data_IF_820044666790
#
_entry.id   IF_820044666790
#
_cell.length_a   1.000
_cell.length_b   1.000
_cell.length_c   1.000
_cell.angle_alpha   90.00
_cell.angle_beta   90.00
_cell.angle_gamma   90.00
#
_symmetry.space_group_name_H-M   'P 1'
#
loop_
_entity.id
_entity.type
_entity.pdbx_description
1 polymer ?
#
# COMPACT_ATOMS: atom_id res chain seq x y z
N UNK A 1 63.83 -52.53 -59.31
CA UNK A 1 63.97 -51.22 -59.73
C UNK A 1 62.59 -51.03 -61.20
N UNK A 2 62.23 -49.90 -60.89
CA UNK A 2 60.90 -49.27 -59.78
C UNK A 2 59.87 -49.84 -59.90
N UNK A 3 58.78 -49.30 -58.33
CA UNK A 3 57.78 -49.92 -58.50
C UNK A 3 57.46 -48.30 -58.01
N UNK A 4 55.83 -48.47 -59.48
CA UNK A 4 55.20 -46.99 -59.54
C UNK A 4 54.65 -46.43 -58.31
N UNK A 5 54.53 -45.15 -58.22
CA UNK A 5 53.87 -44.17 -58.03
C UNK A 5 52.64 -44.12 -58.38
N UNK A 6 51.75 -44.17 -57.70
CA UNK A 6 50.24 -43.24 -57.82
C UNK A 6 49.73 -41.65 -57.73
N UNK A 7 49.39 -41.34 -58.44
CA UNK A 7 48.93 -39.95 -58.47
C UNK A 7 47.44 -39.29 -57.95
N UNK A 8 47.35 -38.41 -56.77
CA UNK A 8 46.05 -37.27 -56.64
C UNK A 8 44.86 -37.72 -56.91
N UNK A 9 44.18 -38.03 -56.30
CA UNK A 9 43.28 -36.98 -55.52
C UNK A 9 41.94 -36.54 -56.50
N UNK A 10 40.72 -35.58 -55.23
CA UNK A 10 40.16 -35.63 -54.40
C UNK A 10 38.54 -35.43 -54.09
N UNK A 11 37.64 -35.20 -52.66
CA UNK A 11 36.50 -34.62 -52.50
C UNK A 11 36.18 -35.33 -51.49
N UNK A 12 36.07 -34.41 -49.98
CA UNK A 12 35.35 -32.55 -49.91
C UNK A 12 35.66 -32.92 -48.33
N UNK A 13 36.63 -31.87 -48.04
CA UNK A 13 35.94 -29.92 -47.88
C UNK A 13 34.69 -30.14 -46.62
N UNK A 14 36.21 -29.77 -45.54
CA UNK A 14 35.46 -28.83 -44.33
C UNK A 14 35.37 -27.78 -44.57
N UNK A 15 34.20 -26.91 -44.00
CA UNK A 15 33.68 -25.72 -44.12
C UNK A 15 32.14 -25.29 -43.17
N UNK A 16 32.45 -24.96 -42.25
CA UNK A 16 31.65 -23.57 -41.43
C UNK A 16 30.30 -23.53 -41.19
N UNK A 17 30.04 -23.95 -39.95
CA UNK A 17 29.57 -22.84 -38.96
C UNK A 17 27.93 -22.32 -39.57
N UNK A 18 26.59 -22.16 -38.42
CA UNK A 18 25.62 -21.78 -38.62
C UNK A 18 24.81 -22.23 -39.07
N UNK A 19 23.40 -22.87 -38.29
CA UNK A 19 22.39 -22.37 -38.27
C UNK A 19 21.68 -22.37 -37.12
N UNK A 20 20.97 -21.40 -36.52
CA UNK A 20 20.27 -20.44 -35.64
C UNK A 20 19.31 -22.08 -34.52
N UNK A 21 19.30 -21.96 -33.78
CA UNK A 21 17.98 -22.13 -32.79
C UNK A 21 16.66 -21.66 -33.61
N UNK A 22 16.23 -23.41 -32.71
CA UNK A 22 14.54 -22.90 -32.53
C UNK A 22 14.30 -23.30 -30.68
N UNK A 23 13.70 -22.09 -30.08
CA UNK A 23 13.36 -22.44 -29.02
C UNK A 23 11.73 -23.27 -28.51
N UNK A 24 11.68 -23.85 -27.52
CA UNK A 24 10.86 -23.31 -26.83
C UNK A 24 9.15 -24.20 -25.99
N UNK A 25 9.60 -24.40 -24.84
CA UNK A 25 8.51 -25.16 -24.58
C UNK A 25 8.17 -26.17 -23.60
N UNK A 26 8.46 -26.69 -22.41
CA UNK A 26 6.86 -27.07 -21.64
C UNK A 26 8.04 -27.24 -20.50
N UNK A 27 7.48 -26.56 -18.78
CA UNK A 27 5.76 -26.00 -18.68
C UNK A 27 6.01 -26.83 -17.58
N UNK A 28 5.94 -26.18 -16.45
CA UNK A 28 4.96 -26.53 -15.22
C UNK A 28 5.01 -25.23 -14.40
N UNK A 29 3.49 -25.09 -14.34
CA UNK A 29 2.97 -24.34 -13.26
C UNK A 29 3.49 -24.31 -11.82
N UNK A 30 2.95 -23.13 -11.40
CA UNK A 30 3.08 -22.94 -9.95
C UNK A 30 3.06 -21.07 -9.59
N UNK A 31 2.05 -20.71 -9.75
CA UNK A 31 1.43 -19.53 -9.14
C UNK A 31 2.02 -19.34 -7.40
N UNK A 32 2.82 -18.41 -7.66
CA UNK A 32 3.03 -17.30 -6.84
C UNK A 32 2.99 -15.98 -6.67
N UNK A 33 1.62 -15.69 -7.07
CA UNK A 33 1.39 -14.12 -6.48
C UNK A 33 1.37 -13.41 -5.71
N UNK A 34 2.66 -13.32 -4.95
CA UNK A 34 2.66 -12.75 -3.52
C UNK A 34 4.10 -11.90 -3.81
N UNK A 35 4.61 -10.58 -3.80
CA UNK A 35 5.68 -10.13 -3.56
C UNK A 35 5.76 -10.71 -1.82
N UNK A 36 7.03 -11.13 -2.42
CA UNK A 36 7.63 -11.44 -0.20
C UNK A 36 7.72 -10.17 0.18
N UNK A 37 6.82 -9.65 0.91
CA UNK A 37 6.50 -8.34 1.56
C UNK A 37 7.71 -8.14 2.92
N UNK A 38 9.07 -7.84 2.44
CA UNK A 38 9.51 -7.67 3.47
C UNK A 38 9.95 -6.04 3.54
N UNK A 39 9.83 -5.90 4.39
CA UNK A 39 10.69 -4.40 4.79
C UNK A 39 9.02 -3.30 5.37
N UNK A 40 8.18 -3.42 5.98
CA UNK A 40 7.02 -2.58 6.38
C UNK A 40 7.55 -1.91 8.18
N UNK A 41 7.22 -0.77 8.07
CA UNK A 41 7.56 0.06 8.84
C UNK A 41 6.10 0.71 9.78
N UNK A 42 5.27 -0.11 10.94
CA UNK A 42 3.91 0.35 11.08
C UNK A 42 4.11 0.82 12.57
N UNK A 43 3.43 1.93 12.66
CA UNK A 43 3.48 3.25 14.25
C UNK A 43 1.96 2.74 14.55
N UNK A 44 1.28 2.64 15.58
CA UNK A 44 0.76 1.91 16.45
C UNK A 44 0.28 3.22 17.50
N UNK A 45 -0.21 4.74 17.68
CA UNK A 45 -0.50 5.53 18.45
C UNK A 45 -1.38 5.26 19.46
N UNK A 46 -0.98 4.71 20.49
CA UNK A 46 -1.53 4.15 21.56
C UNK A 46 -1.95 5.21 23.50
N UNK A 47 -2.93 5.42 23.42
CA UNK A 47 -4.58 5.23 22.78
C UNK A 47 -4.73 6.04 21.17
N UNK A 48 -5.12 5.49 20.35
CA UNK A 48 -5.82 6.15 19.21
C UNK A 48 -6.26 7.63 19.59
N UNK A 49 -5.72 8.58 18.68
CA UNK A 49 -5.83 9.80 19.35
C UNK A 49 -6.84 10.47 18.60
N UNK A 50 -8.11 11.14 18.68
CA UNK A 50 -9.60 11.54 18.24
C UNK A 50 -9.31 12.96 18.59
N UNK A 51 -9.33 12.96 16.96
CA UNK A 51 -9.62 14.38 16.60
C UNK A 51 -10.94 15.24 16.46
N UNK A 52 -11.50 15.99 17.24
CA UNK A 52 -12.74 16.67 17.60
C UNK A 52 -12.64 18.13 17.54
N UNK A 53 -13.24 19.52 16.88
CA UNK A 53 -12.83 20.74 17.02
C UNK A 53 -13.66 20.97 18.36
N UNK A 54 -12.99 21.73 19.22
CA UNK A 54 -13.79 22.19 20.40
C UNK A 54 -15.40 22.62 20.42
N UNK A 55 -15.91 23.47 18.91
CA UNK A 55 -17.08 23.90 18.88
C UNK A 55 -17.68 24.30 17.54
N UNK A 56 -18.68 25.19 17.46
CA UNK A 56 -19.05 25.63 15.72
C UNK A 56 -19.31 26.95 16.06
N UNK A 57 -18.20 27.81 15.14
CA UNK A 57 -17.32 27.70 14.36
C UNK A 57 -15.70 26.90 14.99
N UNK A 58 -15.33 25.86 14.91
CA UNK A 58 -13.57 25.20 15.30
C UNK A 58 -12.95 24.67 14.09
N UNK A 59 -11.82 24.25 14.43
CA UNK A 59 -10.94 23.66 13.38
C UNK A 59 -10.20 22.79 14.63
N UNK A 60 -9.69 21.27 13.90
CA UNK A 60 -8.69 20.92 14.96
C UNK A 60 -8.05 20.34 14.12
N UNK A 61 -6.66 19.97 14.02
CA UNK A 61 -5.16 19.50 13.54
C UNK A 61 -4.75 18.19 14.39
N UNK A 62 -4.51 17.09 13.64
CA UNK A 62 -3.79 16.40 14.09
C UNK A 62 -2.45 15.93 13.04
N UNK A 63 -1.35 15.73 13.70
CA UNK A 63 0.28 15.64 12.77
C UNK A 63 1.02 14.37 12.97
N UNK A 64 1.49 13.73 12.19
CA UNK A 64 1.56 12.46 11.98
C UNK A 64 3.24 12.21 11.08
N UNK A 65 4.25 11.82 11.44
CA UNK A 65 5.80 11.74 10.78
C UNK A 65 5.61 10.22 10.25
N UNK A 66 6.09 10.14 9.29
CA UNK A 66 6.30 8.48 9.30
C UNK A 66 7.92 8.63 9.53
N UNK A 67 8.58 9.15 9.52
CA UNK A 67 9.95 8.86 10.15
C UNK A 67 10.15 8.58 11.50
N UNK A 68 9.66 8.77 12.37
CA UNK A 68 9.87 8.30 13.59
C UNK A 68 8.49 7.62 14.69
N UNK A 69 7.46 8.06 13.75
CA UNK A 69 6.34 7.56 14.18
C UNK A 69 5.45 8.97 15.06
N UNK A 70 5.93 10.00 15.18
CA UNK A 70 5.61 11.02 16.04
C UNK A 70 4.18 11.54 15.60
N UNK A 71 3.08 11.45 16.38
CA UNK A 71 1.55 11.84 16.35
C UNK A 71 1.35 13.21 17.13
N UNK A 72 0.90 14.44 17.06
CA UNK A 72 0.77 15.11 18.17
C UNK A 72 -0.38 16.60 17.49
N UNK A 73 -1.44 16.90 18.66
CA UNK A 73 -2.32 17.66 18.44
C UNK A 73 -1.99 19.33 17.65
N UNK A 74 -0.44 19.48 18.12
CA UNK A 74 0.31 20.77 17.95
C UNK A 74 1.58 20.49 16.73
N UNK A 75 1.00 22.02 15.96
CA UNK A 75 2.66 21.41 14.70
C UNK A 75 4.11 21.14 15.82
N UNK A 76 4.70 20.40 14.67
CA UNK A 76 6.02 20.00 15.33
C UNK A 76 6.67 19.84 13.82
N UNK A 77 8.05 20.15 13.75
CA UNK A 77 9.07 20.39 12.51
C UNK A 77 9.04 18.95 12.47
N UNK A 78 8.98 18.50 11.16
CA UNK A 78 8.77 17.21 10.14
C UNK A 78 7.75 16.35 10.03
N UNK A 79 7.01 16.76 10.64
CA UNK A 79 5.41 16.38 10.38
C UNK A 79 5.02 16.11 9.07
N UNK A 80 4.86 14.77 8.63
CA UNK A 80 4.84 14.71 6.84
C UNK A 80 3.16 15.49 6.62
N UNK A 81 2.08 14.97 7.63
CA UNK A 81 1.23 15.10 7.41
C UNK A 81 0.34 15.41 8.40
N UNK A 82 -1.08 15.68 8.01
CA UNK A 82 -1.86 16.42 8.58
C UNK A 82 -3.49 16.19 8.79
N UNK A 83 -3.98 15.48 9.54
CA UNK A 83 -5.76 15.36 9.72
C UNK A 83 -6.20 16.72 10.14
N UNK A 84 -7.52 17.31 9.17
CA UNK A 84 -7.92 18.21 9.73
C UNK A 84 -9.44 18.48 10.06
N UNK A 85 -9.83 18.10 11.25
CA UNK A 85 -11.62 18.41 10.93
C UNK A 85 -12.13 19.96 11.71
N UNK A 86 -12.89 19.73 10.77
CA UNK A 86 -13.52 21.26 11.08
C UNK A 86 -15.36 21.56 10.93
N UNK A 87 -15.45 22.30 12.03
CA UNK A 87 -16.93 22.48 12.21
C UNK A 87 -17.22 24.02 12.03
N UNK A 88 -18.07 24.13 11.15
CA UNK A 88 -18.05 25.38 10.62
C UNK A 88 -19.90 26.05 10.73
N UNK A 89 -20.54 27.21 10.94
CA UNK A 89 -21.65 27.90 10.67
C UNK A 89 -21.95 28.39 9.30
N UNK A 90 -23.02 28.21 8.33
CA UNK A 90 -23.54 29.59 7.45
C UNK A 90 -24.09 30.53 7.60
N UNK A 91 -23.60 31.69 7.35
CA UNK A 91 -24.25 32.76 7.72
C UNK A 91 -26.23 33.10 7.13
N UNK A 92 -26.69 32.02 6.06
CA UNK A 92 -27.60 31.81 6.11
C UNK A 92 -28.19 30.72 6.01
N UNK A 93 -29.13 30.72 6.50
CA UNK A 93 -29.89 29.49 7.18
C UNK A 93 -29.44 29.09 8.35
N UNK A 94 -30.40 28.20 9.11
CA UNK A 94 -29.51 27.37 10.44
C UNK A 94 -29.13 26.39 9.55
N UNK A 95 -27.78 26.37 9.09
CA UNK A 95 -27.11 25.51 9.03
C UNK A 95 -25.66 25.20 9.27
N UNK A 96 -24.96 24.37 9.31
CA UNK A 96 -23.58 24.00 9.65
C UNK A 96 -23.18 23.29 8.44
N UNK A 97 -21.73 22.80 8.66
CA UNK A 97 -21.20 22.38 7.93
C UNK A 97 -20.12 21.32 8.34
N UNK A 98 -19.85 20.02 8.21
CA UNK A 98 -18.47 19.44 8.89
C UNK A 98 -17.51 19.02 7.52
N UNK A 99 -16.06 19.56 8.04
CA UNK A 99 -15.33 19.15 6.71
C UNK A 99 -14.37 18.09 7.29
N UNK A 100 -13.93 17.13 6.70
CA UNK A 100 -12.66 16.02 7.16
C UNK A 100 -11.73 16.40 5.75
N UNK A 101 -10.21 16.47 6.18
CA UNK A 101 -9.10 16.45 5.27
C UNK A 101 -8.08 16.01 5.54
N UNK A 102 -7.03 15.62 4.61
CA UNK A 102 -5.72 15.35 4.90
C UNK A 102 -4.78 16.16 4.28
N UNK A 103 -3.73 16.26 4.87
CA UNK A 103 -3.21 17.65 3.81
C UNK A 103 -1.81 17.47 4.44
N UNK A 104 -0.97 17.44 2.84
CA UNK A 104 0.25 16.91 3.01
C UNK A 104 1.30 18.65 3.85
N UNK A 105 2.10 18.20 4.58
CA UNK A 105 3.30 19.35 4.75
C UNK A 105 4.41 19.97 4.07
N UNK A 106 4.24 19.00 3.16
CA UNK A 106 5.86 19.03 1.91
C UNK A 106 5.09 19.24 0.82
N UNK A 107 5.65 19.87 -0.70
CA UNK A 107 5.22 19.52 -1.40
C UNK A 107 5.88 17.80 -1.89
N UNK A 108 6.39 17.24 -1.45
CA UNK A 108 7.00 16.19 -1.53
C UNK A 108 5.58 15.04 -0.96
N UNK A 109 4.95 15.21 -0.51
CA UNK A 109 4.06 14.55 0.61
C UNK A 109 3.10 14.59 -0.20
N UNK A 110 2.00 13.52 -0.80
CA UNK A 110 1.16 13.40 -1.57
C UNK A 110 0.13 12.47 -1.15
N UNK A 111 -1.41 12.85 -1.43
CA UNK A 111 -2.54 11.70 -0.85
C UNK A 111 -2.92 11.34 -2.42
N UNK A 112 -3.25 9.99 -2.02
CA UNK A 112 -3.75 9.46 -3.27
C UNK A 112 -5.26 10.03 -3.34
N UNK A 113 -5.26 9.93 -4.94
CA UNK A 113 -6.85 10.72 -5.05
C UNK A 113 -7.76 9.88 -6.32
N UNK A 114 -9.20 9.91 -5.54
CA UNK A 114 -10.32 9.75 -6.65
C UNK A 114 -10.15 10.83 -7.74
N UNK A 115 -10.70 10.32 -8.54
CA UNK A 115 -10.73 11.19 -10.49
C UNK A 115 -11.70 12.39 -10.14
N UNK A 116 -12.41 12.92 -8.85
CA UNK A 116 -12.85 13.94 -8.88
C UNK A 116 -12.67 14.30 -7.63
N UNK A 117 -10.66 14.45 -7.95
CA UNK A 117 -10.08 15.38 -6.61
C UNK A 117 -10.17 14.41 -4.71
N UNK A 118 -11.39 14.11 -4.32
CA UNK A 118 -10.83 13.76 -3.15
C UNK A 118 -9.78 12.90 -2.77
N UNK A 119 -9.48 12.37 -1.48
CA UNK A 119 -8.91 11.24 -0.91
C UNK A 119 -9.57 10.31 -1.02
N UNK A 120 -8.93 9.19 -1.58
CA UNK A 120 -9.61 8.31 -1.85
C UNK A 120 -9.56 7.62 -0.32
N UNK A 121 -10.53 6.58 0.05
CA UNK A 121 -10.79 5.64 1.03
C UNK A 121 -10.50 4.23 0.37
N UNK A 122 -9.30 3.44 0.54
CA UNK A 122 -9.22 2.45 0.34
C UNK A 122 -9.42 1.18 0.87
N UNK A 123 -10.12 0.18 0.78
CA UNK A 123 -10.44 -1.05 1.61
C UNK A 123 -8.64 -1.94 1.92
N UNK A 124 -8.77 -2.85 2.73
CA UNK A 124 -7.81 -3.06 3.32
C UNK A 124 -7.40 -4.42 2.10
N UNK A 125 -6.22 -4.20 1.88
CA UNK A 125 -5.23 -5.07 0.93
C UNK A 125 -5.06 -4.53 -0.66
N UNK A 126 -6.00 -3.01 -0.58
CA UNK A 126 -5.77 -2.68 -1.63
C UNK A 126 -4.63 -2.02 -2.17
N UNK A 127 -3.87 -1.99 -3.31
CA UNK A 127 -2.75 -1.56 -3.75
C UNK A 127 -2.51 -0.26 -3.70
N UNK A 128 -1.84 0.28 -2.93
CA UNK A 128 -1.47 1.80 -3.32
C UNK A 128 -0.09 1.86 -3.26
N UNK A 129 0.16 2.33 -4.89
CA UNK A 129 1.58 2.78 -5.55
C UNK A 129 1.61 3.62 -6.65
N UNK A 130 2.51 3.21 -7.41
CA UNK A 130 2.89 4.82 -8.60
C UNK A 130 1.43 4.53 -9.73
N UNK A 131 0.96 3.54 -10.04
CA UNK A 131 -0.21 3.92 -10.48
C UNK A 131 -1.74 4.56 -10.28
N UNK A 132 -1.56 4.56 -8.63
CA UNK A 132 -2.69 5.61 -8.05
C UNK A 132 -2.33 7.41 -9.01
N UNK A 133 -3.03 8.08 -8.95
CA UNK A 133 -3.43 9.45 -8.92
C UNK A 133 -3.09 9.78 -7.77
N UNK A 134 -1.81 11.10 -7.35
CA UNK A 134 -1.32 11.80 -6.30
C UNK A 134 -1.65 13.31 -6.10
N UNK A 135 -1.84 14.17 -5.47
CA UNK A 135 -1.74 15.15 -5.31
C UNK A 135 -1.09 15.95 -3.53
N UNK A 136 -1.17 17.17 -3.65
CA UNK A 136 -0.66 17.96 -2.82
C UNK A 136 -1.70 18.70 -2.22
N UNK A 137 -1.37 19.51 -0.92
CA UNK A 137 -2.08 20.69 -0.40
C UNK A 137 -3.17 19.63 0.44
N UNK A 138 -4.22 20.88 0.49
CA UNK A 138 -5.09 20.40 1.20
C UNK A 138 -6.04 19.58 0.67
N UNK A 139 -6.24 17.96 0.74
CA UNK A 139 -7.20 17.14 0.02
C UNK A 139 -8.52 17.08 1.13
N UNK A 140 -9.32 17.23 0.50
CA UNK A 140 -10.66 16.83 0.96
C UNK A 140 -11.31 15.09 1.10
N UNK A 141 -11.17 14.85 2.56
CA UNK A 141 -11.95 13.48 2.14
C UNK A 141 -13.57 13.38 2.66
N UNK A 142 -14.15 14.18 2.92
CA UNK A 142 -15.60 14.84 3.38
C UNK A 142 -16.30 15.74 3.70
N UNK A 143 -17.00 16.34 3.30
CA UNK A 143 -17.91 17.97 3.49
C UNK A 143 -19.33 16.80 4.00
N UNK A 144 -19.74 16.96 4.75
CA UNK A 144 -21.38 16.89 5.08
C UNK A 144 -21.74 18.40 5.77
N UNK A 145 -23.26 18.68 4.98
CA UNK A 145 -23.55 19.76 5.19
C UNK A 145 -25.68 19.06 5.95
N UNK A 146 -25.70 20.21 7.10
CA UNK A 146 -27.04 20.01 7.67
C UNK A 146 -27.99 21.17 8.25
N UNK A 147 -29.08 20.89 7.41
CA UNK A 147 -29.88 22.58 7.85
C UNK A 147 -31.32 22.70 7.38
N UNK A 148 -31.86 23.86 8.05
CA UNK A 148 -33.14 24.16 7.33
C UNK A 148 -33.35 24.01 5.98
N UNK A 149 -34.00 23.26 5.29
CA UNK A 149 -34.43 23.33 3.69
C UNK A 149 -35.95 23.80 3.49
N UNK A 150 -36.96 23.81 4.69
CA UNK A 150 -38.31 24.54 4.46
C UNK A 150 -38.36 24.75 6.09
N UNK A 151 -39.61 26.18 6.16
CA UNK A 151 -40.36 26.20 7.63
C UNK A 151 -40.12 24.99 8.39
N UNK A 152 -40.47 23.23 8.08
CA UNK A 152 -40.40 22.35 8.73
C UNK A 152 -39.67 21.57 8.50
N UNK A 153 -38.73 21.81 7.60
CA UNK A 153 -37.87 20.52 6.94
C UNK A 153 -36.62 21.00 7.53
N UNK A 154 -36.04 20.18 8.20
CA UNK A 154 -34.50 19.74 8.15
C UNK A 154 -33.74 18.83 7.40
N UNK A 155 -32.70 19.12 6.55
CA UNK A 155 -32.21 17.78 5.60
C UNK A 155 -30.66 17.78 5.74
N UNK A 156 -29.81 16.99 5.47
CA UNK A 156 -28.55 16.67 5.72
C UNK A 156 -28.07 16.24 4.02
N UNK A 157 -27.14 16.90 3.47
CA UNK A 157 -26.24 16.16 3.03
C UNK A 157 -24.67 15.65 2.82
N UNK A 158 -23.93 15.48 1.80
CA UNK A 158 -22.23 15.35 1.77
C UNK A 158 -22.04 14.41 1.01
N UNK A 159 -20.40 15.14 0.68
CA UNK A 159 -20.05 14.87 -0.43
C UNK A 159 -18.62 14.30 -0.10
N UNK A 160 -17.98 13.11 -0.50
CA UNK A 160 -16.56 12.27 -0.87
C UNK A 160 -16.80 11.31 -0.05
N UNK A 161 -15.53 10.39 -0.47
CA UNK A 161 -15.75 9.25 -0.27
C UNK A 161 -16.00 8.63 1.35
N UNK A 162 -15.13 9.70 1.80
CA UNK A 162 -15.23 9.42 3.43
C UNK A 162 -17.05 9.52 4.17
N UNK A 163 -17.88 9.82 3.03
CA UNK A 163 -19.27 10.38 3.81
C UNK A 163 -20.47 9.16 3.83
N UNK A 164 -20.93 8.85 4.98
CA UNK A 164 -22.10 7.68 5.33
C UNK A 164 -22.12 7.97 6.63
N UNK A 165 -23.68 7.08 7.09
CA UNK A 165 -24.19 7.07 8.27
C UNK A 165 -23.09 6.10 8.91
N UNK A 166 -22.65 7.22 10.17
CA UNK A 166 -22.34 6.84 11.07
C UNK A 166 -20.82 6.88 11.18
N UNK A 167 -19.49 6.23 11.52
CA UNK A 167 -18.13 6.49 11.64
C UNK A 167 -17.84 5.69 10.19
N UNK A 168 -16.92 6.17 9.43
CA UNK A 168 -16.68 5.75 8.41
C UNK A 168 -15.17 5.03 8.47
N UNK A 169 -14.62 4.35 8.90
CA UNK A 169 -13.35 3.53 8.46
C UNK A 169 -12.58 3.11 7.44
N UNK A 170 -11.14 3.32 7.00
CA UNK A 170 -10.47 2.99 5.74
C UNK A 170 -9.26 3.05 5.57
N UNK A 171 -8.62 3.14 4.89
CA UNK A 171 -7.21 3.79 4.53
C UNK A 171 -6.89 4.82 3.73
N UNK A 172 -6.13 5.75 4.00
CA UNK A 172 -5.74 6.47 2.98
C UNK A 172 -4.33 6.10 2.31
N UNK A 173 -4.33 6.38 1.18
CA UNK A 173 -3.04 6.34 0.11
C UNK A 173 -1.88 7.37 0.27
N UNK A 174 -0.45 7.42 0.80
CA UNK A 174 -0.22 8.22 0.92
C UNK A 174 1.08 8.33 -0.21
N UNK A 175 1.96 8.89 -0.69
CA UNK A 175 3.36 8.62 -1.32
C UNK A 175 4.33 10.32 -0.75
N UNK A 176 5.38 10.04 -0.73
CA UNK A 176 6.21 11.43 0.22
C UNK A 176 7.81 10.35 -0.32
N UNK A 177 8.32 11.44 -0.32
CA UNK A 177 10.21 11.14 -0.24
C UNK A 177 10.33 11.14 1.42
N UNK A 178 11.07 10.00 1.53
CA UNK A 178 12.43 9.95 2.35
C UNK A 178 13.94 9.41 2.04
N UNK A 179 14.46 10.48 2.28
CA UNK A 179 16.12 9.84 2.17
C UNK A 179 16.48 10.29 0.14
N UNK A 180 15.54 10.68 -0.30
CA UNK A 180 15.14 11.33 -1.61
C UNK A 180 14.49 10.04 -2.74
N UNK A 181 14.01 8.87 -1.91
CA UNK A 181 13.61 8.29 -2.70
C UNK A 181 12.18 8.33 -2.40
N UNK A 182 11.48 7.48 -3.36
CA UNK A 182 9.55 7.64 -3.22
C UNK A 182 8.89 5.77 -1.99
N UNK A 183 8.37 6.62 -1.57
CA UNK A 183 7.76 5.43 -0.38
C UNK A 183 6.63 5.50 -0.56
N UNK A 184 5.76 4.42 -0.62
CA UNK A 184 4.18 4.45 -0.55
C UNK A 184 3.53 3.52 0.90
N UNK A 185 2.57 4.33 1.66
CA UNK A 185 1.97 4.25 2.79
C UNK A 185 1.01 3.98 3.11
N UNK A 186 0.22 3.74 3.93
CA UNK A 186 -1.39 4.11 4.23
C UNK A 186 -1.52 4.65 5.83
N UNK A 187 -2.36 4.91 6.10
CA UNK A 187 -2.87 5.38 7.39
C UNK A 187 -4.71 5.15 7.65
N UNK A 188 -4.70 4.31 8.47
CA UNK A 188 -5.99 3.76 9.26
C UNK A 188 -6.76 4.46 10.00
N UNK A 189 -7.80 5.43 8.98
CA UNK A 189 -8.44 6.46 9.61
C UNK A 189 -9.73 6.11 10.05
N UNK A 190 -11.01 6.68 10.76
CA UNK A 190 -12.34 6.82 11.10
C UNK A 190 -12.37 8.58 10.69
N UNK A 191 -13.63 8.55 9.93
CA UNK A 191 -14.43 9.49 9.54
C UNK A 191 -15.90 9.38 10.31
N UNK A 192 -15.89 10.07 11.39
CA UNK A 192 -17.57 10.63 11.55
C UNK A 192 -17.72 11.96 11.37
N UNK A 193 -18.52 12.37 10.12
CA UNK A 193 -19.20 13.80 9.64
C UNK A 193 -19.85 14.09 10.64
N UNK A 194 -20.30 13.16 11.65
CA UNK A 194 -21.72 13.10 12.24
C UNK A 194 -23.07 13.34 10.93
N UNK A 195 -23.50 12.24 9.80
CA UNK A 195 -24.34 12.29 8.51
C UNK A 195 -25.11 11.49 9.38
N UNK A 196 -26.32 10.97 8.67
CA UNK A 196 -27.07 12.27 8.87
C UNK A 196 -27.68 13.46 9.92
N UNK A 197 -26.89 13.07 11.56
CA UNK A 197 -27.38 13.52 12.32
C UNK A 197 -26.63 14.85 12.80
N UNK A 198 -26.55 15.37 13.85
CA UNK A 198 -26.54 17.18 14.02
C UNK A 198 -24.63 16.78 14.95
N UNK A 199 -24.05 16.56 14.95
CA UNK A 199 -22.85 16.85 15.80
C UNK A 199 -22.01 17.40 15.18
N UNK A 200 -20.52 17.95 15.77
CA UNK A 200 -18.92 17.70 15.46
C UNK A 200 -18.10 16.99 14.80
N UNK A 201 -17.57 17.08 14.15
CA UNK A 201 -16.92 15.98 13.23
C UNK A 201 -15.77 15.23 14.04
N UNK A 202 -16.03 14.14 13.81
CA UNK A 202 -14.81 13.02 14.71
C UNK A 202 -13.91 12.84 13.55
N UNK A 203 -12.57 12.26 13.94
CA UNK A 203 -11.15 11.98 12.77
C UNK A 203 -10.75 10.92 13.96
N UNK A 204 -10.48 9.74 13.94
CA UNK A 204 -9.44 8.80 14.52
C UNK A 204 -8.84 8.74 14.15
N UNK A 205 -7.07 9.28 14.13
CA UNK A 205 -5.66 7.63 13.87
C UNK A 205 -5.56 6.79 14.43
N UNK A 206 -5.96 5.44 13.99
CA UNK A 206 -5.32 4.50 14.33
C UNK A 206 -4.11 4.13 14.48
N UNK A 207 -3.67 4.13 13.21
CA UNK A 207 -2.31 3.65 12.69
C UNK A 207 -2.03 4.12 11.46
N UNK A 208 -0.67 3.63 11.17
CA UNK A 208 -0.11 3.85 9.89
C UNK A 208 1.11 3.67 9.75
N UNK A 209 1.19 3.17 8.48
CA UNK A 209 2.50 2.06 8.28
C UNK A 209 3.36 3.06 6.83
N UNK A 210 4.21 2.06 6.49
CA UNK A 210 4.98 2.44 4.94
C UNK A 210 5.62 1.16 4.69
N UNK A 211 6.01 1.37 3.22
CA UNK A 211 6.93 0.75 2.90
C UNK A 211 8.25 0.84 2.60
N UNK A 212 9.68 0.35 3.42
CA UNK A 212 10.42 0.79 3.18
C UNK A 212 11.45 0.52 2.34
N UNK A 213 11.32 -0.80 1.32
CA UNK A 213 12.02 -0.52 0.23
C UNK A 213 11.24 0.60 -0.36
N UNK A 214 11.87 1.54 -1.69
CA UNK A 214 12.16 2.18 -2.62
C UNK A 214 10.95 1.89 -3.42
N UNK A 215 10.15 2.68 -4.06
CA UNK A 215 9.39 2.55 -5.20
C UNK A 215 8.57 1.31 -5.19
N UNK A 216 8.38 1.00 -3.78
CA UNK A 216 7.49 -0.35 -3.71
C UNK A 216 6.09 -0.42 -3.87
N UNK A 217 5.38 -0.89 -4.04
CA UNK A 217 3.74 -0.52 -3.51
C UNK A 217 3.35 -0.96 -2.28
N UNK A 218 2.40 -0.54 -1.46
CA UNK A 218 2.31 -1.46 0.40
C UNK A 218 0.81 -1.53 -0.45
N UNK A 219 0.05 -2.42 0.28
CA UNK A 219 -1.32 -3.05 0.29
C UNK A 219 -1.68 -2.34 1.72
N UNK A 220 -3.08 -1.58 1.56
CA UNK A 220 -3.42 -1.29 2.48
C UNK A 220 -3.81 -2.09 3.90
N UNK A 221 -3.34 -1.52 5.02
CA UNK A 221 -3.31 -2.21 6.23
C UNK A 221 -2.55 -3.43 6.28
N UNK A 222 -1.59 -3.84 5.67
CA UNK A 222 -0.43 -4.43 5.38
C UNK A 222 0.20 -4.55 6.75
N UNK A 223 0.89 -5.41 7.31
CA UNK A 223 1.52 -5.39 8.96
C UNK A 223 2.43 -5.77 8.76
N UNK A 224 4.26 -5.57 9.29
CA UNK A 224 5.24 -5.99 9.48
C UNK A 224 4.92 -7.95 9.66
N UNK A 225 5.65 -8.62 8.24
CA UNK A 225 5.31 -10.40 8.62
C UNK A 225 6.49 -10.69 9.77
N UNK A 226 6.24 -10.94 11.12
CA UNK A 226 7.11 -11.83 11.93
C UNK A 226 7.92 -12.32 11.21
N UNK A 227 9.38 -11.37 11.58
CA UNK A 227 10.80 -12.45 10.78
C UNK A 227 10.91 -13.90 10.60
N UNK A 228 10.45 -14.26 12.44
CA UNK A 228 10.13 -15.68 12.66
C UNK A 228 9.54 -16.55 11.62
N UNK A 229 7.70 -15.88 10.68
CA UNK A 229 7.46 -16.79 10.30
C UNK A 229 8.46 -16.95 8.34
N UNK A 230 8.77 -15.76 8.43
CA UNK A 230 10.01 -16.31 6.78
C UNK A 230 10.73 -17.63 7.60
N UNK A 231 11.16 -16.97 8.40
CA UNK A 231 12.80 -17.91 8.73
C UNK A 231 12.15 -19.05 8.98
N UNK A 232 10.95 -19.17 9.89
CA UNK A 232 9.99 -20.75 10.28
C UNK A 232 9.87 -21.83 8.56
N UNK A 233 9.69 -20.77 7.44
CA UNK A 233 9.49 -21.34 6.60
C UNK A 233 10.14 -21.76 5.47
N UNK A 234 11.73 -21.07 5.58
CA UNK A 234 13.08 -21.31 5.25
C UNK A 234 12.94 -22.48 5.04
N UNK A 235 13.26 -22.49 7.15
CA UNK A 235 13.32 -23.76 7.51
C UNK A 235 12.86 -24.68 7.24
N UNK A 236 11.44 -24.93 7.48
CA UNK A 236 10.63 -25.72 7.06
C UNK A 236 11.15 -26.08 5.57
N UNK A 237 11.15 -25.26 4.47
CA UNK A 237 11.45 -25.76 3.09
C UNK A 237 12.90 -26.27 3.01
N UNK A 238 13.82 -26.32 3.80
CA UNK A 238 15.25 -26.58 3.58
C UNK A 238 15.20 -28.11 4.78
N UNK A 239 13.98 -28.54 5.40
CA UNK A 239 13.96 -29.57 6.19
C UNK A 239 13.33 -30.86 5.32
N UNK A 240 12.43 -30.52 4.25
CA UNK A 240 11.71 -30.88 3.45
C UNK A 240 12.27 -31.47 2.20
N UNK A 241 13.25 -30.45 1.90
CA UNK A 241 14.34 -30.86 0.57
C UNK A 241 15.03 -32.10 1.00
N UNK A 242 15.93 -31.87 2.37
CA UNK A 242 16.58 -32.76 2.88
C UNK A 242 16.04 -34.34 3.46
N UNK A 243 15.01 -34.07 3.76
CA UNK A 243 13.97 -35.80 3.77
C UNK A 243 13.86 -35.92 2.26
N UNK A 244 13.49 -35.38 1.22
CA UNK A 244 13.19 -36.18 -0.05
C UNK A 244 14.32 -36.51 -0.81
N UNK A 245 15.52 -35.86 -0.63
CA UNK A 245 17.25 -36.28 -0.82
C UNK A 245 17.76 -37.39 0.32
N UNK A 246 17.11 -37.24 1.47
CA UNK A 246 17.49 -38.82 2.20
C UNK A 246 16.30 -40.21 1.82
N UNK A 247 15.57 -39.63 0.99
CA UNK A 247 14.19 -41.07 0.64
C UNK A 247 15.04 -41.54 -0.84
N UNK A 248 15.21 -40.35 -1.73
CA UNK A 248 16.10 -41.09 -2.87
C UNK A 248 17.28 -41.91 -2.48
N UNK A 249 17.96 -41.38 -1.74
CA UNK A 249 19.01 -42.42 -1.34
C UNK A 249 18.79 -44.19 -0.46
N UNK A 250 17.95 -44.11 0.11
CA UNK A 250 17.43 -45.59 0.14
C UNK A 250 16.75 -46.37 -0.65
N UNK A 251 16.08 -45.88 -1.56
CA UNK A 251 15.54 -46.41 -2.85
C UNK A 251 16.92 -46.71 -3.44
N UNK A 252 17.70 -45.80 -3.65
CA UNK A 252 19.41 -47.01 -4.83
C UNK A 252 19.74 -47.54 -3.80
N UNK A 253 19.66 -47.65 -2.42
CA UNK A 253 20.17 -48.74 -1.82
C UNK A 253 19.85 -50.14 -1.67
N UNK A 254 18.33 -50.08 -1.95
CA UNK A 254 17.88 -51.64 -1.74
C UNK A 254 17.47 -52.25 -3.44
N UNK A 255 17.73 -51.58 -4.33
CA UNK A 255 18.52 -52.51 -5.90
C UNK A 255 19.46 -53.65 -5.75
N UNK A 256 18.83 -54.19 -5.60
CA UNK A 256 19.84 -56.01 -5.76
C UNK A 256 20.43 -56.08 -7.03
N UNK A 257 22.14 -56.03 -6.96
CA UNK A 257 22.22 -56.74 -8.49
C UNK A 257 21.79 -57.97 -9.05
N UNK A 258 20.84 -58.14 -10.34
CA UNK A 258 20.25 -58.75 -10.99
C UNK A 258 21.43 -59.45 -11.77
N UNK A 259 21.99 -60.12 -11.73
CA UNK A 259 22.85 -61.57 -12.39
C UNK A 259 22.08 -62.59 -13.14
#
# INVERSE_FOLDING_TARGET
MPLMKPQEQPQGADWISKWNRYATMAGAMGLATGSVQAGIRLYDPSPDPVLQPPGRPATAYLYFDFADGTVSSSFFSGADFRLLAGAYRRTFSLSSSNLAQVISNSNNNEVALTTSGYAQMFGAGEIIGPSRAFGTGDVTMAVAWSGLVSSSTWSSSGTGPWVGPGPQRGYLGLRFQMNGNTHYGWADVTVENEYPQEGLPKLTLHRFAYETEPDTPIQAGAVPEPAETATAMGLLALGAAGLARYRRRRTAATQPAAD
#
